data_IF_207039327440
#
_entry.id   IF_207039327440
#
_cell.length_a   1.000
_cell.length_b   1.000
_cell.length_c   1.000
_cell.angle_alpha   90.00
_cell.angle_beta   90.00
_cell.angle_gamma   90.00
#
_symmetry.space_group_name_H-M   'P 1'
#
loop_
_entity.id
_entity.type
_entity.pdbx_description
1 polymer ?
#
# COMPACT_ATOMS: atom_id res chain seq x y z
N UNK A 1 4.84 -21.10 -35.02
CA UNK A 1 3.75 -21.23 -33.78
C UNK A 1 4.00 -19.97 -32.77
N UNK A 2 2.93 -19.62 -32.60
CA UNK A 2 2.58 -18.58 -31.46
C UNK A 2 2.96 -19.28 -29.70
N UNK A 3 4.69 -18.50 -29.75
CA UNK A 3 4.53 -19.29 -28.10
C UNK A 3 3.39 -18.76 -27.06
N UNK A 4 2.31 -19.41 -26.63
CA UNK A 4 1.89 -18.65 -25.50
C UNK A 4 2.66 -18.48 -24.35
N UNK A 5 2.84 -17.05 -24.26
CA UNK A 5 3.21 -16.38 -23.02
C UNK A 5 2.06 -16.41 -21.91
N UNK A 6 2.32 -17.55 -21.31
CA UNK A 6 1.35 -17.36 -19.47
C UNK A 6 1.36 -15.97 -19.55
N UNK A 7 0.23 -15.85 -19.37
CA UNK A 7 0.05 -14.65 -18.34
C UNK A 7 0.25 -15.17 -16.99
N UNK A 8 2.00 -14.96 -16.39
CA UNK A 8 2.07 -14.68 -15.11
C UNK A 8 1.18 -14.34 -14.64
N UNK A 9 0.89 -14.80 -13.05
CA UNK A 9 -0.52 -14.07 -12.18
C UNK A 9 0.64 -12.73 -11.88
N UNK A 10 -0.06 -11.48 -11.62
CA UNK A 10 0.38 -10.34 -11.61
C UNK A 10 0.33 -10.08 -10.39
N UNK A 11 1.25 -9.36 -9.36
CA UNK A 11 1.01 -8.85 -8.29
C UNK A 11 0.17 -7.56 -8.87
N UNK A 12 -1.79 -7.37 -8.41
CA UNK A 12 -1.70 -6.62 -8.86
C UNK A 12 -2.02 -5.56 -7.42
N UNK A 13 -0.85 -4.77 -7.14
CA UNK A 13 -0.86 -4.05 -5.80
C UNK A 13 -2.02 -2.74 -5.88
N UNK A 14 -2.08 -1.89 -6.90
CA UNK A 14 -2.71 -0.96 -7.06
C UNK A 14 -4.03 -1.43 -6.46
N UNK A 15 -5.17 -2.54 -7.36
CA UNK A 15 -6.39 -2.88 -6.69
C UNK A 15 -6.63 -3.40 -5.12
N UNK A 16 -5.64 -4.31 -5.04
CA UNK A 16 -5.41 -4.46 -3.74
C UNK A 16 -5.19 -3.44 -2.52
N UNK A 17 -4.66 -2.71 -2.99
CA UNK A 17 -4.10 -1.60 -1.72
C UNK A 17 -5.73 -0.53 -1.75
N UNK A 18 -6.27 0.08 -3.01
CA UNK A 18 -7.28 0.90 -3.15
C UNK A 18 -8.44 0.35 -2.11
N UNK A 19 -8.66 -1.32 -2.40
CA UNK A 19 -9.92 -2.07 -1.69
C UNK A 19 -9.17 -2.41 -0.12
N UNK A 20 -7.84 -2.07 0.34
CA UNK A 20 -7.83 -1.67 1.57
C UNK A 20 -8.24 -0.44 2.51
N UNK A 21 -7.60 0.41 1.27
CA UNK A 21 -8.10 1.94 1.34
C UNK A 21 -9.88 2.25 2.31
N UNK A 22 -10.28 1.80 1.09
CA UNK A 22 -11.69 1.73 1.34
C UNK A 22 -12.53 1.71 3.02
N UNK A 23 -11.54 0.79 3.39
CA UNK A 23 -12.02 0.04 4.58
C UNK A 23 -11.82 1.28 5.76
N UNK A 24 -11.11 2.23 5.32
CA UNK A 24 -10.64 2.99 6.28
C UNK A 24 -11.36 4.71 6.23
N UNK A 25 -11.48 4.96 7.67
CA UNK A 25 -12.22 6.08 7.68
C UNK A 25 -11.25 7.07 8.02
N UNK A 26 -11.67 7.96 7.20
CA UNK A 26 -10.51 9.17 7.35
C UNK A 26 -11.31 10.65 7.19
N UNK A 27 -10.80 11.33 8.15
CA UNK A 27 -11.02 12.27 9.47
C UNK A 27 -10.51 13.61 8.50
N UNK A 28 -10.42 13.74 7.34
CA UNK A 28 -9.92 14.53 6.46
C UNK A 28 -11.08 15.33 5.37
N UNK A 29 -11.33 16.71 5.47
CA UNK A 29 -12.31 16.84 4.85
C UNK A 29 -11.48 16.93 3.32
N UNK A 30 -10.59 16.71 3.09
CA UNK A 30 -9.21 17.19 1.70
C UNK A 30 -9.52 15.82 1.30
N UNK A 31 -9.63 15.46 -0.15
CA UNK A 31 -9.10 14.33 -0.79
C UNK A 31 -7.62 13.44 0.00
N UNK A 32 -8.17 12.11 0.16
CA UNK A 32 -7.11 11.22 0.86
C UNK A 32 -5.60 11.28 -0.45
N UNK A 33 -4.71 11.65 0.45
CA UNK A 33 -3.24 11.51 -0.38
C UNK A 33 -2.55 10.02 -0.46
N UNK A 34 -2.57 9.57 -1.17
CA UNK A 34 -1.52 7.81 -1.23
C UNK A 34 -0.30 8.20 -2.21
N UNK A 35 0.97 8.10 -1.43
CA UNK A 35 2.23 8.70 -1.85
C UNK A 35 2.71 7.52 -1.79
N UNK A 36 3.15 7.21 -3.53
CA UNK A 36 4.17 6.43 -3.63
C UNK A 36 5.61 6.23 -3.94
N UNK A 37 6.59 5.50 -3.29
CA UNK A 37 7.82 6.76 -3.27
C UNK A 37 8.77 5.41 -4.02
N UNK A 38 9.04 6.61 -4.81
CA UNK A 38 10.40 6.12 -5.38
C UNK A 38 10.16 5.19 -6.39
N UNK A 39 9.03 5.33 -6.89
CA UNK A 39 8.51 4.25 -8.23
C UNK A 39 7.97 5.30 -9.23
N UNK A 40 7.67 5.84 -10.23
CA UNK A 40 7.35 6.72 -10.75
C UNK A 40 6.07 5.45 -11.70
N UNK A 41 6.79 4.55 -12.31
CA UNK A 41 5.90 3.15 -12.97
C UNK A 41 4.55 2.99 -12.01
N UNK A 42 4.55 2.45 -10.95
CA UNK A 42 3.82 2.01 -9.91
C UNK A 42 3.26 3.17 -9.85
N UNK A 43 3.32 4.08 -9.69
CA UNK A 43 2.51 5.67 -9.53
C UNK A 43 1.57 5.83 -10.52
N UNK A 44 1.88 5.34 -11.88
CA UNK A 44 1.10 5.71 -12.73
C UNK A 44 -0.07 4.82 -12.78
N UNK A 45 0.39 3.31 -12.83
CA UNK A 45 -0.69 2.10 -12.40
C UNK A 45 -1.44 2.61 -11.27
N UNK A 46 -1.32 3.24 -10.23
CA UNK A 46 -2.01 3.47 -9.03
C UNK A 46 -2.88 4.24 -9.44
N UNK A 47 -2.80 5.43 -10.65
CA UNK A 47 -3.34 6.73 -11.22
C UNK A 47 -4.46 5.95 -12.09
N UNK A 48 -3.94 5.05 -12.67
CA UNK A 48 -4.73 4.44 -13.84
C UNK A 48 -6.25 3.78 -12.72
N UNK A 49 -5.75 2.68 -12.06
CA UNK A 49 -6.47 1.75 -11.29
C UNK A 49 -7.45 3.22 -10.77
N UNK A 50 -7.46 4.24 -9.97
CA UNK A 50 -7.79 4.78 -9.23
C UNK A 50 -9.17 5.71 -10.07
N UNK A 51 -8.38 5.52 -11.46
CA UNK A 51 -9.21 6.26 -12.14
C UNK A 51 -10.43 5.18 -12.92
N UNK A 52 -10.10 4.08 -13.17
CA UNK A 52 -11.03 3.18 -13.27
C UNK A 52 -11.88 2.33 -12.36
N UNK A 53 -11.71 3.02 -11.58
CA UNK A 53 -12.50 2.33 -10.08
C UNK A 53 -13.11 3.84 -9.69
N UNK A 54 -13.11 4.71 -10.31
CA UNK A 54 -13.58 5.94 -10.11
C UNK A 54 -13.55 6.55 -8.94
N UNK A 55 -11.83 5.84 -8.03
CA UNK A 55 -11.99 6.22 -6.34
C UNK A 55 -11.76 7.61 -6.32
N UNK A 56 -11.53 8.27 -5.48
CA UNK A 56 -11.11 9.61 -5.61
C UNK A 56 -9.54 10.12 -4.71
N UNK A 57 -8.55 9.29 -4.63
CA UNK A 57 -7.53 9.75 -3.80
C UNK A 57 -6.31 10.45 -4.83
N UNK A 58 -6.02 11.14 -4.24
CA UNK A 58 -4.98 11.70 -4.55
C UNK A 58 -3.29 10.95 -4.66
N UNK A 59 -3.14 10.23 -5.98
CA UNK A 59 -2.33 9.31 -5.68
C UNK A 59 -0.79 10.53 -6.33
N UNK A 60 -0.02 10.27 -5.82
CA UNK A 60 1.53 11.56 -5.60
C UNK A 60 2.59 10.47 -5.96
N UNK A 61 3.24 10.76 -6.84
CA UNK A 61 4.56 9.88 -6.75
C UNK A 61 5.63 11.09 -5.96
N UNK A 62 6.20 10.59 -5.52
CA UNK A 62 7.40 11.43 -4.30
C UNK A 62 8.71 10.69 -3.97
N UNK A 63 9.62 11.13 -3.81
CA UNK A 63 10.67 10.22 -3.88
C UNK A 63 10.98 10.87 -2.00
N UNK A 64 12.01 10.27 -1.39
CA UNK A 64 12.14 9.81 0.13
C UNK A 64 12.61 11.54 0.69
N UNK A 65 13.46 11.99 0.10
CA UNK A 65 13.19 13.69 0.54
C UNK A 65 11.89 14.19 0.80
N UNK A 66 10.93 13.86 -0.02
CA UNK A 66 9.96 14.83 0.10
C UNK A 66 8.75 14.36 0.79
N UNK A 67 9.34 13.45 1.41
CA UNK A 67 8.02 12.82 2.44
C UNK A 67 7.59 13.31 3.33
N UNK A 68 8.81 14.31 4.15
CA UNK A 68 8.12 15.26 5.49
C UNK A 68 7.63 16.43 5.00
N UNK A 69 7.61 16.80 3.66
CA UNK A 69 7.27 18.16 2.76
C UNK A 69 6.07 18.28 2.24
N UNK A 70 5.36 17.16 2.30
CA UNK A 70 4.19 16.72 1.53
C UNK A 70 2.96 16.31 2.38
N UNK A 71 1.99 16.56 2.02
CA UNK A 71 0.90 15.69 3.02
C UNK A 71 0.44 14.32 2.63
N UNK A 72 0.36 13.08 3.18
CA UNK A 72 0.77 11.84 2.84
C UNK A 72 -0.27 11.35 3.50
N UNK A 73 -1.57 10.73 3.72
CA UNK A 73 -2.63 10.20 4.39
C UNK A 73 -2.23 8.42 4.64
N UNK A 74 -1.31 8.03 3.13
CA UNK A 74 -0.85 6.85 3.03
C UNK A 74 0.30 6.86 2.32
N UNK A 75 1.11 5.84 2.53
CA UNK A 75 2.11 5.86 1.78
C UNK A 75 2.73 4.20 0.94
N UNK A 76 3.03 4.25 -0.12
CA UNK A 76 3.68 2.56 -0.50
C UNK A 76 4.88 2.63 -0.92
N UNK A 77 5.42 1.46 0.18
CA UNK A 77 6.98 1.33 -0.18
C UNK A 77 7.27 -0.06 -1.23
N UNK A 78 8.34 0.44 -2.56
CA UNK A 78 8.38 -0.74 -2.99
C UNK A 78 9.59 -1.14 -3.42
N UNK A 79 10.39 -0.45 -2.77
CA UNK A 79 11.67 -0.73 -2.95
C UNK A 79 12.54 -0.72 -2.15
N UNK A 80 12.20 -0.66 -0.44
CA UNK A 80 13.21 -0.49 0.67
C UNK A 80 12.82 -1.79 0.90
N UNK A 81 13.75 -2.40 2.24
CA UNK A 81 13.90 -2.99 2.87
C UNK A 81 13.11 -2.95 3.92
N UNK A 82 12.26 -4.47 4.90
CA UNK A 82 11.79 -3.99 5.92
C UNK A 82 12.23 -2.96 6.98
N UNK A 83 13.39 -2.87 7.47
CA UNK A 83 14.58 -2.24 8.38
C UNK A 83 14.16 -0.72 7.37
N UNK A 84 14.63 -1.10 6.48
CA UNK A 84 14.73 1.07 6.04
C UNK A 84 13.43 1.14 5.88
N UNK A 85 12.21 0.21 5.86
CA UNK A 85 11.11 1.23 6.24
C UNK A 85 10.54 1.16 7.38
N UNK A 86 10.86 0.58 8.21
CA UNK A 86 11.11 0.89 9.68
C UNK A 86 11.44 2.13 9.89
N UNK A 87 12.54 2.22 8.99
CA UNK A 87 13.43 3.69 9.98
C UNK A 87 13.08 4.85 9.22
N UNK A 88 11.98 4.59 7.84
CA UNK A 88 11.18 5.86 7.63
C UNK A 88 10.49 5.68 8.20
N UNK A 89 8.99 5.04 8.51
CA UNK A 89 8.43 5.11 9.73
C UNK A 89 8.79 6.00 10.82
N UNK A 90 9.72 5.67 11.37
CA UNK A 90 9.82 6.14 12.66
C UNK A 90 9.87 8.05 12.68
N UNK A 91 10.59 8.15 11.31
CA UNK A 91 10.66 9.73 11.32
C UNK A 91 9.32 10.37 10.82
N UNK A 92 8.67 9.74 10.37
CA UNK A 92 7.22 10.10 9.73
C UNK A 92 6.54 11.30 10.86
N UNK A 93 6.25 12.42 10.76
CA UNK A 93 5.51 13.14 11.80
C UNK A 93 4.27 12.88 11.72
N UNK A 94 3.75 12.60 10.13
CA UNK A 94 1.95 12.19 10.27
C UNK A 94 1.46 10.87 10.85
N UNK A 95 1.90 10.16 11.01
CA UNK A 95 1.90 8.85 11.13
C UNK A 95 0.94 8.18 10.05
N UNK A 96 1.28 8.34 8.63
CA UNK A 96 0.06 7.97 7.90
C UNK A 96 0.06 6.15 7.94
N UNK A 97 -1.27 5.29 7.08
CA UNK A 97 -1.25 3.96 6.92
C UNK A 97 -0.05 4.16 5.77
N UNK A 98 0.66 2.40 6.24
CA UNK A 98 1.54 2.26 5.09
C UNK A 98 1.48 0.84 4.92
N UNK A 99 2.12 1.13 3.65
CA UNK A 99 2.23 -0.25 2.16
C UNK A 99 2.96 -0.33 2.32
N UNK A 100 3.41 -2.46 1.70
CA UNK A 100 4.56 -2.56 0.84
C UNK A 100 4.42 -3.60 0.23
N UNK A 101 5.09 -3.94 -0.84
CA UNK A 101 5.28 -4.59 -1.80
C UNK A 101 6.43 -5.78 -1.76
N UNK A 102 7.33 -5.09 -0.60
CA UNK A 102 8.56 -5.94 -0.53
C UNK A 102 8.68 -6.08 1.10
N UNK A 103 8.46 -7.12 1.30
CA UNK A 103 8.17 -7.08 2.84
C UNK A 103 7.43 -8.52 2.98
N UNK A 104 7.54 -9.53 2.90
CA UNK A 104 7.04 -10.82 2.90
C UNK A 104 6.73 -11.59 4.37
N UNK A 105 7.76 -11.22 5.38
CA UNK A 105 6.90 -11.86 6.43
C UNK A 105 6.26 -10.55 7.29
N UNK A 106 6.46 -9.33 7.15
CA UNK A 106 5.60 -8.17 7.93
C UNK A 106 5.86 -8.10 9.09
N UNK A 107 6.58 -8.34 9.52
CA UNK A 107 7.08 -8.37 11.13
C UNK A 107 7.83 -7.33 11.52
N UNK A 108 8.05 -6.24 10.59
CA UNK A 108 8.58 -4.92 10.48
C UNK A 108 8.21 -4.15 9.64
N UNK A 109 8.16 -2.76 10.04
CA UNK A 109 8.27 -1.75 8.63
C UNK A 109 6.49 -1.20 8.57
N UNK A 110 6.37 -1.58 7.50
CA UNK A 110 4.60 -1.27 6.56
C UNK A 110 3.53 -2.23 7.63
N UNK A 111 2.09 -1.63 7.40
CA UNK A 111 0.82 -2.03 8.24
C UNK A 111 0.77 -2.98 7.32
N UNK A 112 0.39 -2.85 6.19
CA UNK A 112 -0.02 -3.54 5.19
C UNK A 112 1.04 -4.48 4.66
N UNK A 113 1.34 -5.49 4.15
CA UNK A 113 2.72 -5.89 3.20
C UNK A 113 1.53 -7.07 2.46
N UNK A 114 1.75 -6.45 0.83
CA UNK A 114 1.30 -7.16 -0.27
C UNK A 114 2.23 -8.40 -0.89
N UNK A 115 1.75 -9.41 -1.49
CA UNK A 115 2.74 -10.45 -2.01
C UNK A 115 1.75 -10.93 -2.58
N UNK A 116 2.28 -11.78 -3.77
CA UNK A 116 1.92 -12.63 -4.77
C UNK A 116 1.34 -14.09 -3.83
N UNK A 117 0.48 -14.72 -3.94
CA UNK A 117 -0.22 -15.85 -3.99
C UNK A 117 -0.42 -16.60 -5.03
N UNK A 118 -0.27 -17.49 -5.14
CA UNK A 118 -0.82 -18.56 -6.66
C UNK A 118 -1.00 -17.57 -7.60
N UNK A 119 -2.59 -17.16 -7.71
CA UNK A 119 -3.21 -16.72 -8.87
C UNK A 119 -3.84 -15.22 -8.37
N UNK A 120 -3.20 -14.69 -7.11
CA UNK A 120 -3.80 -13.42 -6.55
C UNK A 120 -3.04 -12.96 -6.04
N UNK A 121 -3.17 -11.82 -5.77
CA UNK A 121 -2.24 -10.66 -4.80
C UNK A 121 -2.77 -10.96 -3.45
N UNK A 122 -1.98 -11.09 -2.55
CA UNK A 122 -2.48 -11.30 -0.99
C UNK A 122 -1.99 -10.27 -0.10
N UNK A 123 -2.48 -10.08 0.82
CA UNK A 123 -1.30 -9.50 2.09
C UNK A 123 -1.61 -10.07 3.08
N UNK A 124 -0.28 -9.49 4.18
CA UNK A 124 -0.58 -10.22 5.72
C UNK A 124 -0.40 -8.49 6.66
N UNK A 125 -0.73 -8.36 7.79
CA UNK A 125 -1.17 -7.19 8.53
C UNK A 125 -0.21 -7.14 9.07
N UNK A 126 1.12 -6.23 9.70
CA UNK A 126 1.23 -5.99 11.02
C UNK A 126 0.61 -4.94 12.14
N UNK A 127 0.42 -5.52 13.01
CA UNK A 127 -0.81 -5.15 13.78
C UNK A 127 -0.13 -3.90 14.86
N UNK A 128 1.07 -4.08 15.08
CA UNK A 128 1.61 -3.39 15.70
C UNK A 128 2.20 -1.91 14.91
N UNK A 129 2.69 -2.42 13.84
CA UNK A 129 2.16 -0.63 12.67
C UNK A 129 1.05 -0.20 12.56
N UNK A 130 0.16 -1.00 12.36
CA UNK A 130 -1.28 -0.48 11.85
C UNK A 130 -1.40 0.46 12.87
N UNK A 131 -1.59 -0.20 14.43
CA UNK A 131 -2.05 0.76 15.86
C UNK A 131 -1.48 1.47 15.85
N UNK A 132 -0.19 2.13 15.06
CA UNK A 132 1.10 3.19 15.44
C UNK A 132 0.16 3.92 14.44
N UNK A 133 -0.61 3.89 13.48
CA UNK A 133 -0.63 4.78 12.45
C UNK A 133 -2.00 5.48 13.38
N UNK A 134 -2.44 6.81 11.80
CA UNK A 134 -3.54 7.33 12.77
C UNK A 134 -4.71 7.26 11.65
N UNK A 135 -4.73 6.37 10.80
CA UNK A 135 -5.82 5.73 10.22
C UNK A 135 -6.79 5.20 10.94
N UNK A 136 -7.77 5.29 10.69
CA UNK A 136 -8.87 4.32 11.72
C UNK A 136 -9.74 3.16 10.73
N UNK A 137 -8.95 2.40 10.83
CA UNK A 137 -9.31 0.74 9.84
C UNK A 137 -10.28 -0.07 10.31
N UNK A 138 -10.89 -0.50 9.64
CA UNK A 138 -12.32 -1.09 9.77
C UNK A 138 -11.66 -2.51 10.15
N UNK A 139 -12.03 -3.40 11.05
CA UNK A 139 -11.60 -4.21 11.55
C UNK A 139 -11.84 -5.90 10.41
N UNK A 140 -12.71 -5.57 9.70
CA UNK A 140 -13.18 -6.43 8.76
C UNK A 140 -12.08 -6.73 7.34
N UNK A 141 -11.10 -5.51 7.57
CA UNK A 141 -10.26 -5.58 6.60
C UNK A 141 -9.35 -7.03 6.53
N UNK A 142 -9.42 -7.38 8.23
CA UNK A 142 -8.35 -8.72 8.45
C UNK A 142 -8.98 -9.83 8.27
N UNK A 143 -10.17 -9.72 7.78
CA UNK A 143 -11.05 -11.32 7.36
C UNK A 143 -10.91 -11.14 5.63
N UNK A 144 -10.41 -10.00 5.02
CA UNK A 144 -9.87 -9.94 3.56
C UNK A 144 -8.08 -10.55 3.61
N UNK A 145 -7.80 -10.73 4.94
CA UNK A 145 -6.44 -10.99 4.72
C UNK A 145 -6.29 -12.78 4.81
N UNK A 146 -7.07 -12.96 5.49
CA UNK A 146 -7.28 -14.28 6.04
C UNK A 146 -7.88 -15.22 4.76
N UNK A 147 -9.07 -14.57 3.98
CA UNK A 147 -9.86 -15.29 2.77
C UNK A 147 -8.85 -15.39 1.65
N UNK A 148 -7.82 -14.56 1.38
CA UNK A 148 -7.05 -14.27 0.70
C UNK A 148 -5.93 -15.21 1.05
N UNK A 149 -5.43 -15.90 1.69
CA UNK A 149 -4.14 -16.73 2.00
C UNK A 149 -4.83 -18.12 1.27
N UNK A 150 -3.78 -19.07 0.70
CA UNK A 150 -4.14 -20.67 0.30
C UNK A 150 -4.05 -21.47 1.16
#
# INVERSE_FOLDING_TARGET
>A
MISQVQAQPQLNLPTTTLTILSYVRWNTPNPVSLCILNNTQLSNQFAQVNQQLKSAYQIQAINLSELNKVMCNAVFFSTYTPREEQNIINSLKDAPLTFSSNNAECELGSAFCLYQSKTRTSFKVNLSSLSQSRAHVDPRVLLLAKSTEP
#
